data_IF_665571221342
#
_entry.id   IF_665571221342
#
_cell.length_a   1.000
_cell.length_b   1.000
_cell.length_c   1.000
_cell.angle_alpha   90.00
_cell.angle_beta   90.00
_cell.angle_gamma   90.00
#
_symmetry.space_group_name_H-M   'P 1'
#
loop_
_entity.id
_entity.type
_entity.pdbx_description
1 polymer ?
#
# COMPACT_ATOMS: atom_id res chain seq x y z
N UNK A 1 1.81 -55.76 15.90
CA UNK A 1 0.85 -56.12 15.76
C UNK A 1 -0.34 -55.53 14.77
N UNK A 2 0.23 -55.77 13.07
CA UNK A 2 0.32 -55.12 12.28
C UNK A 2 -1.19 -55.35 11.46
N UNK A 3 -1.51 -54.61 10.99
CA UNK A 3 -2.73 -54.52 10.42
C UNK A 3 -2.71 -53.75 9.06
N UNK A 4 -2.19 -54.16 7.89
CA UNK A 4 -2.30 -53.56 6.59
C UNK A 4 -3.68 -53.89 5.85
N UNK A 5 -3.81 -52.77 5.34
CA UNK A 5 -5.16 -52.80 4.18
C UNK A 5 -4.62 -52.90 2.85
N UNK A 6 -5.29 -53.87 2.03
CA UNK A 6 -5.09 -54.20 1.48
C UNK A 6 -6.11 -53.20 -0.20
N UNK A 7 -5.10 -52.09 -0.67
CA UNK A 7 -5.88 -51.51 -2.08
C UNK A 7 -5.61 -52.41 -3.09
N UNK A 8 -7.02 -53.22 -3.27
CA UNK A 8 -7.27 -53.80 -4.54
C UNK A 8 -7.37 -52.82 -5.61
N UNK A 9 -6.96 -53.12 -6.77
CA UNK A 9 -6.84 -52.27 -8.29
C UNK A 9 -8.05 -53.03 -8.97
N UNK A 10 -8.90 -52.11 -9.41
CA UNK A 10 -9.88 -52.64 -10.09
C UNK A 10 -10.26 -51.81 -11.37
N UNK A 11 -8.95 -52.04 -12.34
CA UNK A 11 -9.60 -51.97 -13.90
C UNK A 11 -10.48 -51.82 -14.65
N UNK A 12 -11.24 -50.74 -15.18
CA UNK A 12 -12.09 -51.23 -16.40
C UNK A 12 -12.65 -49.91 -16.68
N UNK A 13 -12.70 -49.80 -18.10
CA UNK A 13 -13.72 -49.49 -18.72
C UNK A 13 -14.24 -48.06 -18.87
N UNK A 14 -13.73 -47.17 -20.02
CA UNK A 14 -13.85 -46.14 -21.07
C UNK A 14 -15.23 -46.29 -20.88
N UNK A 15 -15.13 -44.46 -20.52
CA UNK A 15 -15.94 -43.66 -21.40
C UNK A 15 -15.92 -42.25 -21.18
N UNK A 16 -15.57 -41.87 -22.67
CA UNK A 16 -15.52 -40.49 -22.88
C UNK A 16 -16.57 -40.01 -23.05
N UNK A 17 -16.80 -38.81 -22.13
CA UNK A 17 -17.48 -37.55 -22.61
C UNK A 17 -17.54 -37.13 -20.73
N UNK A 18 -16.77 -36.16 -20.49
CA UNK A 18 -17.47 -34.97 -20.32
C UNK A 18 -16.20 -34.05 -19.53
N UNK A 19 -15.27 -33.30 -20.34
CA UNK A 19 -13.78 -32.61 -20.13
C UNK A 19 -14.68 -31.17 -20.48
N UNK A 20 -15.47 -30.85 -19.13
CA UNK A 20 -15.76 -29.15 -19.16
C UNK A 20 -16.30 -28.75 -17.58
N UNK A 21 -15.63 -29.28 -16.50
CA UNK A 21 -15.63 -29.31 -15.28
C UNK A 21 -14.07 -28.74 -14.44
N UNK A 22 -13.30 -27.85 -15.59
CA UNK A 22 -12.13 -27.55 -14.77
C UNK A 22 -12.53 -26.13 -14.07
N UNK A 23 -13.15 -26.64 -12.78
CA UNK A 23 -12.86 -25.15 -11.57
C UNK A 23 -12.03 -24.15 -12.42
N UNK A 24 -13.07 -23.51 -12.09
CA UNK A 24 -13.04 -21.99 -12.81
C UNK A 24 -12.75 -21.20 -11.04
N UNK A 25 -12.06 -21.46 -10.61
CA UNK A 25 -11.12 -21.00 -9.62
C UNK A 25 -11.11 -19.46 -9.96
N UNK A 26 -11.73 -18.54 -10.21
CA UNK A 26 -12.05 -17.33 -9.92
C UNK A 26 -10.74 -16.79 -9.40
N UNK A 27 -9.36 -16.72 -9.79
CA UNK A 27 -8.34 -16.23 -9.44
C UNK A 27 -8.76 -14.71 -9.23
N UNK A 28 -8.61 -14.24 -7.67
CA UNK A 28 -9.04 -12.95 -7.41
C UNK A 28 -8.31 -12.01 -7.74
N UNK A 29 -7.18 -12.14 -8.70
CA UNK A 29 -5.71 -11.46 -8.93
C UNK A 29 -5.69 -12.30 -10.22
N UNK A 30 -5.86 -10.81 -11.43
CA UNK A 30 -5.86 -11.08 -12.95
C UNK A 30 -4.24 -11.37 -13.25
N UNK A 31 -3.38 -10.22 -12.88
CA UNK A 31 -1.95 -10.02 -13.11
C UNK A 31 -1.59 -10.62 -11.95
N UNK A 32 -0.20 -11.58 -11.97
CA UNK A 32 1.08 -11.41 -10.97
C UNK A 32 1.70 -10.50 -11.21
N UNK A 33 2.56 -10.59 -10.05
CA UNK A 33 3.27 -9.10 -10.09
C UNK A 33 4.33 -8.70 -10.98
N UNK A 34 5.13 -9.98 -11.77
CA UNK A 34 5.58 -9.95 -13.02
C UNK A 34 5.10 -9.30 -14.04
N UNK A 35 3.63 -9.64 -14.31
CA UNK A 35 3.13 -9.58 -15.74
C UNK A 35 3.02 -8.32 -15.83
N UNK A 36 2.70 -7.90 -17.34
CA UNK A 36 2.53 -6.80 -17.83
C UNK A 36 1.40 -6.86 -18.37
N UNK A 37 0.41 -6.09 -17.86
CA UNK A 37 -1.02 -5.65 -18.12
C UNK A 37 -0.66 -5.04 -19.65
N UNK A 38 -2.08 -5.11 -20.80
CA UNK A 38 -1.78 -4.53 -21.99
C UNK A 38 -1.94 -2.75 -21.67
N UNK A 39 -1.26 -2.01 -22.46
CA UNK A 39 -1.29 -0.75 -22.12
C UNK A 39 -3.13 -0.04 -22.08
N UNK A 40 -3.56 -0.78 -23.32
CA UNK A 40 -5.43 -0.68 -22.88
C UNK A 40 -6.03 -0.64 -21.04
N UNK A 41 -5.25 -1.27 -20.60
CA UNK A 41 -5.75 -1.59 -19.64
C UNK A 41 -5.36 -1.24 -18.15
N UNK A 42 -3.77 -0.94 -18.34
CA UNK A 42 -2.83 -0.51 -17.65
C UNK A 42 -3.08 0.86 -17.53
N UNK A 43 -3.33 1.90 -18.49
CA UNK A 43 -3.02 3.41 -18.39
C UNK A 43 -5.03 3.98 -17.60
N UNK A 44 -5.94 3.68 -17.81
CA UNK A 44 -7.08 4.06 -17.43
C UNK A 44 -7.28 3.45 -15.77
N UNK A 45 -6.40 1.93 -15.47
CA UNK A 45 -5.86 1.81 -14.34
C UNK A 45 -5.37 2.55 -13.48
N UNK A 46 -4.01 3.21 -13.91
CA UNK A 46 -3.00 3.63 -13.36
C UNK A 46 -3.99 5.19 -13.15
N UNK A 47 -4.72 5.96 -14.18
CA UNK A 47 -4.99 7.13 -14.29
C UNK A 47 -5.96 7.16 -12.86
N UNK A 48 -7.05 5.99 -12.61
CA UNK A 48 -7.97 5.71 -12.01
C UNK A 48 -7.42 6.31 -10.20
N UNK A 49 -6.33 5.26 -10.10
CA UNK A 49 -5.72 5.08 -9.01
C UNK A 49 -4.80 6.75 -8.44
N UNK A 50 -4.03 7.25 -9.43
CA UNK A 50 -3.49 7.91 -9.57
C UNK A 50 -4.81 9.65 -8.97
N UNK A 51 -5.89 9.41 -9.53
CA UNK A 51 -7.02 10.26 -9.07
C UNK A 51 -7.47 10.25 -7.90
N UNK A 52 -7.63 8.82 -7.34
CA UNK A 52 -7.55 8.74 -5.85
C UNK A 52 -6.52 9.31 -4.99
N UNK A 53 -5.74 8.56 -5.33
CA UNK A 53 -4.60 8.87 -4.18
C UNK A 53 -4.48 10.37 -4.05
N UNK A 54 -4.46 11.50 -5.71
CA UNK A 54 -4.09 12.66 -5.97
C UNK A 54 -5.30 13.34 -4.68
N UNK A 55 -6.83 13.03 -4.58
CA UNK A 55 -7.37 13.74 -3.80
C UNK A 55 -6.82 13.59 -1.93
N UNK A 56 -6.78 12.17 -1.57
CA UNK A 56 -6.38 12.56 -0.12
C UNK A 56 -5.13 13.03 -0.39
N UNK A 57 -4.23 13.35 -1.35
CA UNK A 57 -2.73 13.69 -0.91
C UNK A 57 -2.80 15.31 -0.79
N UNK A 58 -3.78 16.00 -2.11
CA UNK A 58 -4.03 17.42 -1.38
C UNK A 58 -4.81 17.74 -0.59
N UNK A 59 -6.16 17.09 -0.27
CA UNK A 59 -6.77 17.58 1.25
C UNK A 59 -6.68 17.61 2.21
N UNK A 60 -5.72 16.29 2.89
CA UNK A 60 -4.84 16.56 4.27
C UNK A 60 -4.42 17.50 4.55
N UNK A 61 -3.46 17.92 3.53
CA UNK A 61 -2.29 19.43 4.13
C UNK A 61 -3.57 20.86 3.68
N UNK A 62 -4.48 20.66 3.14
CA UNK A 62 -5.33 21.69 2.91
C UNK A 62 -6.34 22.08 4.26
N UNK A 63 -6.69 20.38 4.51
CA UNK A 63 -7.56 20.40 6.34
C UNK A 63 -6.47 21.19 7.23
N UNK A 64 -5.43 20.57 7.47
CA UNK A 64 -4.19 21.23 8.62
C UNK A 64 -3.97 22.87 8.07
N UNK A 65 -3.64 23.17 7.22
CA UNK A 65 -3.06 24.37 7.09
C UNK A 65 -4.49 25.09 7.30
N UNK A 66 -5.95 24.85 7.16
CA UNK A 66 -6.89 25.59 7.30
C UNK A 66 -7.28 25.69 8.93
N UNK A 67 -6.32 24.35 9.46
CA UNK A 67 -7.12 24.06 10.79
C UNK A 67 -6.60 25.01 11.93
N UNK A 68 -4.93 24.94 10.88
CA UNK A 68 -4.31 25.81 11.80
C UNK A 68 -3.79 27.13 11.43
N UNK A 69 -4.52 27.88 10.58
CA UNK A 69 -4.52 29.11 10.38
C UNK A 69 -3.61 29.79 9.68
N UNK A 70 -2.77 28.75 8.98
CA UNK A 70 -1.55 29.33 7.56
C UNK A 70 -2.07 30.09 6.75
N UNK A 71 -1.36 30.78 6.06
CA UNK A 71 -1.28 32.02 5.07
C UNK A 71 -1.34 31.28 3.52
N UNK A 72 -2.25 31.68 2.85
CA UNK A 72 -2.45 30.88 1.63
C UNK A 72 -0.59 30.56 0.96
N UNK A 73 0.47 31.36 1.36
CA UNK A 73 1.99 30.58 0.64
C UNK A 73 1.92 29.80 0.79
N UNK A 74 2.13 30.03 2.64
CA UNK A 74 2.58 28.26 3.35
C UNK A 74 1.38 27.33 3.11
N UNK A 75 0.15 27.32 3.03
CA UNK A 75 -0.54 26.47 1.99
C UNK A 75 0.02 26.09 1.02
N UNK A 76 0.22 26.89 0.00
CA UNK A 76 0.76 26.42 -1.45
C UNK A 76 1.62 25.54 -1.64
N UNK A 77 2.90 26.23 -0.44
CA UNK A 77 3.98 25.48 -0.29
C UNK A 77 3.86 23.78 0.26
N UNK A 78 3.02 23.85 1.20
CA UNK A 78 2.78 22.57 1.75
C UNK A 78 2.62 21.77 0.97
N UNK A 79 1.18 22.19 -0.32
CA UNK A 79 0.44 21.46 -1.15
C UNK A 79 1.56 21.00 -2.23
N UNK A 80 2.73 22.04 -2.15
CA UNK A 80 3.95 21.36 -3.24
C UNK A 80 4.77 20.63 -3.15
N UNK A 81 4.93 20.26 -1.84
CA UNK A 81 6.15 20.21 -0.99
C UNK A 81 5.17 18.48 -0.89
N UNK A 82 4.20 18.34 -0.47
CA UNK A 82 3.31 16.89 -0.35
C UNK A 82 3.24 16.35 -1.62
N UNK A 83 2.80 16.75 -2.84
CA UNK A 83 3.04 16.29 -4.12
C UNK A 83 4.05 16.26 -4.74
N UNK A 84 5.31 16.59 -4.37
CA UNK A 84 6.70 16.16 -4.64
C UNK A 84 7.42 15.14 -4.02
N UNK A 85 6.77 15.26 -2.71
CA UNK A 85 7.51 14.10 -1.96
C UNK A 85 6.46 12.39 -2.21
N UNK A 86 5.57 12.47 -2.31
CA UNK A 86 4.63 11.48 -2.69
C UNK A 86 4.81 10.87 -3.73
N UNK A 87 4.95 11.99 -5.29
CA UNK A 87 6.06 11.45 -6.04
C UNK A 87 7.18 10.90 -6.06
N UNK A 88 8.39 11.18 -5.71
CA UNK A 88 9.54 11.03 -5.51
C UNK A 88 9.33 9.48 -4.61
N UNK A 89 8.36 9.29 -3.63
CA UNK A 89 8.19 8.06 -2.85
C UNK A 89 7.62 6.90 -3.62
N UNK A 90 6.88 7.67 -4.39
CA UNK A 90 5.90 6.32 -5.50
C UNK A 90 6.91 5.99 -6.40
N UNK A 91 7.79 6.67 -6.55
CA UNK A 91 8.93 6.16 -7.87
C UNK A 91 10.51 5.25 -6.79
N UNK A 92 10.20 5.66 -5.89
CA UNK A 92 11.67 4.71 -5.24
C UNK A 92 10.76 3.54 -4.74
N UNK A 93 9.10 3.68 -4.17
CA UNK A 93 8.28 2.31 -4.38
C UNK A 93 7.95 1.12 -5.37
N UNK A 94 8.26 1.78 -6.63
CA UNK A 94 7.74 1.33 -8.45
C UNK A 94 8.86 0.95 -8.40
N UNK A 95 10.79 1.17 -8.28
CA UNK A 95 11.56 1.87 -8.82
C UNK A 95 12.65 1.42 -7.30
N UNK A 96 12.84 0.37 -6.55
CA UNK A 96 13.55 0.20 -5.66
C UNK A 96 15.08 0.56 -5.58
N UNK A 97 15.44 1.44 -4.70
CA UNK A 97 16.52 1.56 -5.04
C UNK A 97 17.21 1.50 -3.37
N UNK A 98 18.61 -0.04 -3.47
CA UNK A 98 18.93 -0.62 -2.75
C UNK A 98 17.78 -1.53 -1.59
N UNK A 99 17.75 -1.21 -0.52
CA UNK A 99 17.26 -2.33 0.49
C UNK A 99 15.23 -1.41 0.28
N UNK A 100 15.29 -0.05 -0.27
CA UNK A 100 13.88 0.47 0.11
C UNK A 100 13.34 0.82 -1.01
N UNK A 101 12.30 0.21 -1.21
CA UNK A 101 11.00 -0.30 -2.22
C UNK A 101 10.47 -1.68 -1.95
N UNK A 102 9.29 -1.91 -2.63
CA UNK A 102 8.86 -3.06 -2.73
C UNK A 102 8.46 -3.51 -3.62
N UNK A 103 9.18 -2.79 -4.98
CA UNK A 103 8.54 -3.16 -6.97
C UNK A 103 6.95 -3.22 -6.60
N UNK A 104 6.05 -2.69 -6.13
CA UNK A 104 4.85 -2.98 -6.20
C UNK A 104 4.57 -1.08 -7.04
N UNK A 105 3.52 -1.16 -7.43
CA UNK A 105 2.67 0.05 -8.27
C UNK A 105 2.35 0.47 -7.39
N UNK A 106 2.83 0.80 -6.19
CA UNK A 106 1.87 1.57 -5.54
C UNK A 106 1.81 3.06 -5.17
N UNK A 107 0.85 4.02 -5.42
CA UNK A 107 0.70 5.42 -5.00
C UNK A 107 0.83 5.91 -3.48
N UNK A 108 2.45 6.35 -3.66
CA UNK A 108 2.56 6.75 -1.87
C UNK A 108 1.44 7.93 -1.81
N UNK A 109 1.04 8.70 -0.68
CA UNK A 109 0.33 9.36 -0.41
C UNK A 109 0.38 9.71 1.40
N UNK A 110 -0.36 10.54 1.73
CA UNK A 110 -0.44 11.41 2.91
C UNK A 110 -1.39 10.45 3.39
N UNK A 111 -1.16 10.51 4.87
CA UNK A 111 -2.25 9.41 5.86
C UNK A 111 -2.74 9.87 6.95
N UNK A 112 -3.96 9.87 6.86
CA UNK A 112 -5.26 10.74 7.42
C UNK A 112 -5.24 10.53 9.38
N UNK A 113 -4.85 9.18 9.77
CA UNK A 113 -4.50 9.26 10.78
C UNK A 113 -3.55 9.78 11.97
N UNK A 114 -2.69 10.97 11.06
CA UNK A 114 -1.39 11.80 11.42
C UNK A 114 -2.39 13.20 11.19
N UNK A 115 -3.69 13.24 11.15
CA UNK A 115 -4.17 14.69 10.52
C UNK A 115 -4.58 15.58 12.21
N UNK A 116 -5.25 14.67 13.04
CA UNK A 116 -5.91 15.24 14.30
C UNK A 116 -4.44 15.45 15.58
N UNK A 117 -3.07 14.82 15.27
CA UNK A 117 -2.03 14.95 16.02
C UNK A 117 -1.10 16.08 15.52
N UNK A 118 -1.42 16.25 13.79
CA UNK A 118 -0.52 17.28 13.59
C UNK A 118 -1.07 18.55 13.59
N UNK A 119 -2.95 18.76 13.57
CA UNK A 119 -2.95 20.23 13.81
C UNK A 119 -3.17 20.70 15.33
N UNK A 120 -2.91 19.30 16.52
CA UNK A 120 -2.93 19.60 17.80
C UNK A 120 -1.60 20.20 18.41
N UNK A 121 -0.24 20.11 17.31
CA UNK A 121 0.91 20.41 17.50
C UNK A 121 1.20 21.83 16.81
N UNK A 122 0.35 21.78 15.55
CA UNK A 122 0.48 23.11 14.68
C UNK A 122 0.04 23.92 15.71
N UNK A 123 -1.89 23.82 16.46
CA UNK A 123 -2.13 24.93 16.78
C UNK A 123 -0.82 25.23 18.19
N UNK A 124 -0.70 24.46 18.84
CA UNK A 124 0.36 24.91 20.05
C UNK A 124 1.67 25.85 19.69
N UNK A 125 2.38 24.90 18.69
CA UNK A 125 4.14 25.69 18.24
C UNK A 125 4.10 25.67 17.00
N UNK A 126 2.88 25.87 15.77
CA UNK A 126 2.92 26.42 14.89
C UNK A 126 3.67 25.27 13.79
N UNK A 127 3.94 25.85 13.04
CA UNK A 127 4.28 25.00 11.67
C UNK A 127 5.44 24.33 11.42
N UNK A 128 5.69 25.36 12.10
CA UNK A 128 7.59 24.93 12.48
C UNK A 128 8.00 23.21 13.33
N UNK A 129 6.95 23.16 14.24
CA UNK A 129 7.06 21.95 14.94
C UNK A 129 6.45 20.95 14.08
N UNK A 130 5.46 21.23 13.28
CA UNK A 130 4.97 19.70 12.58
C UNK A 130 6.08 19.31 12.22
N UNK A 131 6.79 19.86 11.21
CA UNK A 131 7.46 19.54 10.47
C UNK A 131 9.21 18.21 11.31
N UNK A 132 9.08 19.43 12.14
CA UNK A 132 9.87 18.71 13.66
C UNK A 132 9.78 17.33 14.38
N UNK A 133 8.60 17.26 14.32
CA UNK A 133 7.37 16.49 14.52
C UNK A 133 7.83 15.12 13.71
N UNK A 134 7.28 15.41 12.62
CA UNK A 134 7.41 14.50 11.62
C UNK A 134 8.88 13.99 11.53
N UNK A 135 10.07 14.56 11.02
CA UNK A 135 10.97 14.55 11.14
C UNK A 135 11.75 13.35 12.24
N UNK A 136 10.99 13.53 13.69
CA UNK A 136 11.39 12.80 14.76
C UNK A 136 10.60 11.56 15.12
N UNK A 137 9.45 11.23 14.25
CA UNK A 137 8.45 10.13 13.89
C UNK A 137 8.95 9.51 13.34
N UNK A 138 9.67 9.89 11.98
CA UNK A 138 9.97 9.19 10.80
C UNK A 138 11.34 7.89 11.28
N UNK A 139 12.54 8.36 12.17
CA UNK A 139 13.40 7.13 12.92
C UNK A 139 12.21 5.83 13.64
N UNK A 140 11.47 6.45 14.41
CA UNK A 140 10.38 5.53 14.95
C UNK A 140 9.87 4.15 14.11
N UNK A 141 9.23 5.35 13.16
CA UNK A 141 8.78 4.38 12.45
C UNK A 141 9.55 3.52 11.77
N UNK A 142 10.78 3.88 11.23
CA UNK A 142 11.54 2.67 10.45
C UNK A 142 12.24 1.53 11.73
N UNK A 143 11.92 2.24 12.75
CA UNK A 143 12.59 0.83 13.73
C UNK A 143 11.61 -0.47 14.22
N UNK A 144 10.33 0.46 14.57
CA UNK A 144 9.26 -0.32 14.14
C UNK A 144 8.98 -1.29 13.29
N UNK A 145 9.47 -0.90 12.02
CA UNK A 145 8.66 -1.45 10.67
C UNK A 145 10.18 -2.31 10.92
N UNK A 146 11.50 -2.24 11.18
CA UNK A 146 12.58 -3.35 11.20
C UNK A 146 12.00 -4.77 12.33
N UNK A 147 11.46 -4.47 13.82
CA UNK A 147 10.64 -5.27 14.18
C UNK A 147 9.50 -5.58 14.17
N UNK A 148 8.81 -5.20 12.99
CA UNK A 148 7.69 -6.15 12.70
C UNK A 148 7.53 -7.92 12.17
N UNK A 149 8.55 -8.24 11.69
CA UNK A 149 9.07 -9.32 11.59
C UNK A 149 8.99 -10.29 12.83
N UNK A 150 9.75 -9.46 13.73
CA UNK A 150 9.37 -10.44 14.97
C UNK A 150 8.28 -10.66 15.81
N UNK A 151 7.77 -9.37 15.48
CA UNK A 151 6.42 -9.16 16.55
C UNK A 151 5.36 -10.25 15.55
N UNK A 152 5.43 -10.56 14.51
CA UNK A 152 4.49 -10.58 13.63
C UNK A 152 4.32 -12.32 14.01
N UNK A 153 5.53 -13.11 14.97
CA UNK A 153 5.54 -13.99 15.00
C UNK A 153 4.50 -14.56 16.44
N UNK A 154 4.71 -13.52 17.20
CA UNK A 154 3.00 -13.43 18.11
C UNK A 154 1.98 -13.74 17.62
N UNK A 155 1.32 -12.93 16.78
CA UNK A 155 0.18 -12.91 15.94
C UNK A 155 -0.36 -14.67 15.74
N UNK A 156 -0.84 -15.51 16.23
CA UNK A 156 -1.59 -16.76 15.43
C UNK A 156 -1.92 -16.69 14.05
N UNK A 157 -1.49 -17.85 13.42
CA UNK A 157 -2.41 -17.38 12.10
C UNK A 157 -3.92 -17.97 12.34
N UNK A 158 -4.79 -17.11 12.25
CA UNK A 158 -6.38 -18.19 12.41
C UNK A 158 -6.89 -18.04 10.68
#
# INVERSE_FOLDING_TARGET
MLMGYPYTRAMSTSDSHDSTAESSTTSIVEYDIEDKPPAGEAIPLGIQHLLAMFLSTVALPIVIAGAIGVGQADTTFLLQMALLVAGVATIVQAYPVGPVGARLPIVMGTSAIFVAPLIDVGNQFGLAAIFGAVILAAPVEIIIGYFIDDIRGLFPRS
#
